data_IF_198977275099
#
_entry.id   IF_198977275099
#
_cell.length_a   1.000
_cell.length_b   1.000
_cell.length_c   1.000
_cell.angle_alpha   90.00
_cell.angle_beta   90.00
_cell.angle_gamma   90.00
#
_symmetry.space_group_name_H-M   'P 1'
#
loop_
_entity.id
_entity.type
_entity.pdbx_description
1 polymer ?
#
# COMPACT_ATOMS: atom_id res chain seq x y z
N UNK A 1 -27.52 1.40 15.91
CA UNK A 1 -27.11 1.74 15.21
C UNK A 1 -25.93 0.66 14.63
N UNK A 2 -26.28 -0.52 13.42
CA UNK A 2 -25.70 -1.62 12.65
C UNK A 2 -24.44 -1.88 12.39
N UNK A 3 -23.53 -0.40 12.39
CA UNK A 3 -22.26 -0.40 11.65
C UNK A 3 -21.45 -1.28 11.92
N UNK A 4 -21.35 -2.48 11.08
CA UNK A 4 -20.66 -3.57 11.20
C UNK A 4 -19.45 -3.63 9.76
N UNK A 5 -18.49 -4.17 10.08
CA UNK A 5 -17.79 -4.62 8.66
C UNK A 5 -17.05 -5.71 9.65
N UNK A 6 -16.12 -5.98 7.77
CA UNK A 6 -15.24 -6.93 8.10
C UNK A 6 -13.99 -6.41 7.96
N UNK A 7 -12.82 -6.75 9.11
CA UNK A 7 -11.46 -6.31 8.68
C UNK A 7 -10.69 -7.06 8.55
N UNK A 8 -9.90 -7.29 7.70
CA UNK A 8 -8.43 -8.23 7.54
C UNK A 8 -7.27 -7.49 7.90
N UNK A 9 -6.34 -8.31 8.94
CA UNK A 9 -4.95 -7.81 8.75
C UNK A 9 -3.98 -9.22 8.72
N UNK A 10 -3.22 -8.68 7.65
CA UNK A 10 -2.62 -10.05 7.18
C UNK A 10 -3.67 -11.40 6.63
N UNK A 11 -3.69 -12.55 7.50
CA UNK A 11 -4.01 -13.57 7.87
C UNK A 11 -5.18 -13.68 8.75
N UNK A 12 -5.83 -12.63 9.38
CA UNK A 12 -6.39 -12.38 10.40
C UNK A 12 -7.65 -11.82 9.98
N UNK A 13 -8.77 -12.01 10.19
CA UNK A 13 -10.24 -11.95 9.75
C UNK A 13 -11.60 -11.82 10.63
N UNK A 14 -11.57 -10.21 11.30
CA UNK A 14 -12.58 -9.96 12.72
C UNK A 14 -14.13 -9.52 12.03
N UNK A 15 -15.26 -9.60 12.72
CA UNK A 15 -15.87 -8.20 12.64
C UNK A 15 -15.56 -7.37 13.32
N UNK A 16 -15.97 -6.24 12.63
CA UNK A 16 -15.49 -4.84 13.64
C UNK A 16 -16.96 -3.82 13.74
N UNK A 17 -17.34 -3.27 14.92
CA UNK A 17 -18.17 -2.61 15.03
C UNK A 17 -18.42 -1.44 15.63
N UNK A 18 -19.42 -0.24 16.05
CA UNK A 18 -19.33 0.85 16.97
C UNK A 18 -18.57 0.72 18.25
N UNK A 19 -17.43 1.93 17.96
CA UNK A 19 -16.45 1.88 19.14
C UNK A 19 -15.29 1.55 19.01
N UNK A 20 -15.05 0.40 17.95
CA UNK A 20 -13.82 -0.47 17.32
C UNK A 20 -12.31 0.10 16.68
N UNK A 21 -11.59 0.62 17.16
CA UNK A 21 -10.35 1.02 16.94
C UNK A 21 -9.31 0.19 16.11
N UNK A 22 -9.30 0.43 14.83
CA UNK A 22 -8.41 -0.47 14.04
C UNK A 22 -7.37 0.46 13.74
N UNK A 23 -5.78 -0.08 14.32
CA UNK A 23 -4.31 0.78 14.03
C UNK A 23 -3.77 -0.36 13.03
N UNK A 24 -2.91 0.43 11.86
CA UNK A 24 -2.39 -0.29 10.76
C UNK A 24 -1.10 0.35 10.71
N UNK A 25 0.20 0.08 12.04
CA UNK A 25 1.73 0.91 11.34
C UNK A 25 1.87 0.70 10.44
N UNK A 26 2.74 1.38 9.98
CA UNK A 26 3.55 1.53 8.78
C UNK A 26 4.95 0.59 9.06
N UNK A 27 5.13 0.11 7.96
CA UNK A 27 6.58 -0.83 7.95
C UNK A 27 6.54 -2.07 8.50
N UNK A 28 4.85 -2.71 9.23
CA UNK A 28 5.11 -3.35 9.54
C UNK A 28 5.10 -5.02 8.51
N UNK A 29 4.63 -4.29 7.33
CA UNK A 29 4.94 -5.56 6.19
C UNK A 29 3.23 -6.36 6.43
N UNK A 30 2.36 -6.18 7.22
CA UNK A 30 1.16 -5.97 7.21
C UNK A 30 0.11 -5.61 6.79
N UNK A 31 -0.71 -5.90 5.58
CA UNK A 31 -1.22 -5.50 4.35
C UNK A 31 -2.23 -6.10 5.37
N UNK A 32 -3.79 -4.83 5.09
CA UNK A 32 -4.87 -4.42 5.27
C UNK A 32 -6.11 -4.09 4.72
N UNK A 33 -7.43 -4.64 4.86
CA UNK A 33 -8.71 -4.54 4.15
C UNK A 33 -9.54 -4.12 5.37
N UNK A 34 -10.59 -3.32 5.00
CA UNK A 34 -11.95 -3.04 5.83
C UNK A 34 -13.37 -3.03 4.21
N UNK A 35 -13.98 -4.18 4.57
CA UNK A 35 -15.20 -4.86 3.75
C UNK A 35 -16.30 -4.40 4.52
N UNK A 36 -17.86 -4.35 3.66
CA UNK A 36 -18.95 -4.15 4.41
C UNK A 36 -19.95 -5.25 4.03
N UNK A 37 -19.81 -6.44 4.06
CA UNK A 37 -20.71 -7.31 3.51
C UNK A 37 -22.17 -7.44 3.50
N UNK A 38 -22.31 -6.36 4.68
CA UNK A 38 -24.25 -6.28 4.93
C UNK A 38 -24.79 -5.61 4.59
N UNK A 39 -26.15 -5.45 4.70
CA UNK A 39 -27.13 -4.59 3.86
C UNK A 39 -26.99 -2.76 4.84
N UNK A 40 -26.44 -2.45 5.63
CA UNK A 40 -26.63 -0.95 6.02
C UNK A 40 -24.97 -0.46 5.83
N UNK A 41 -25.20 0.88 5.90
CA UNK A 41 -23.76 1.46 5.23
C UNK A 41 -23.02 1.15 6.84
N UNK A 42 -21.40 1.01 6.13
CA UNK A 42 -20.36 1.09 7.57
C UNK A 42 -19.64 2.25 7.14
N UNK A 43 -20.32 3.41 7.83
CA UNK A 43 -19.31 4.62 8.50
C UNK A 43 -18.10 4.79 9.31
N UNK A 44 -17.14 5.17 8.99
CA UNK A 44 -16.28 5.04 10.25
C UNK A 44 -15.24 6.50 9.24
N UNK A 45 -14.12 6.70 10.79
CA UNK A 45 -13.38 8.24 10.57
C UNK A 45 -12.08 7.05 10.27
N UNK A 46 -11.68 7.77 9.07
CA UNK A 46 -10.24 7.17 8.21
C UNK A 46 -9.17 8.12 9.13
N UNK A 47 -7.97 7.77 9.39
CA UNK A 47 -6.97 8.93 9.54
C UNK A 47 -5.76 8.07 9.56
N UNK A 48 -4.54 9.10 8.64
CA UNK A 48 -3.21 8.87 8.34
C UNK A 48 -2.38 9.92 7.82
N UNK A 49 -0.76 9.53 8.20
CA UNK A 49 -0.03 10.29 7.52
C UNK A 49 -0.07 10.75 6.09
N UNK A 50 -0.05 11.85 5.38
CA UNK A 50 -0.22 11.78 4.10
C UNK A 50 1.31 12.53 3.40
N UNK A 51 1.89 11.30 3.89
CA UNK A 51 3.55 11.65 3.26
C UNK A 51 4.46 11.36 1.44
N UNK A 52 4.41 12.22 1.05
CA UNK A 52 4.61 12.43 -0.03
C UNK A 52 5.78 11.56 -0.80
N UNK A 53 6.55 10.75 0.47
CA UNK A 53 7.33 9.71 -0.36
C UNK A 53 7.11 8.09 0.00
N UNK A 54 5.59 8.25 -0.11
CA UNK A 54 4.98 7.07 0.40
C UNK A 54 5.13 5.82 -0.97
N UNK A 55 5.59 4.63 -0.30
CA UNK A 55 5.62 3.24 -0.71
C UNK A 55 4.55 2.34 -0.52
N UNK A 56 3.67 2.16 -1.15
CA UNK A 56 2.90 0.80 -0.70
C UNK A 56 2.80 -0.01 -1.52
N UNK A 57 3.15 -1.57 -0.92
CA UNK A 57 2.71 -2.78 -1.58
C UNK A 57 0.79 -2.92 -1.66
N UNK A 58 0.65 -3.74 -2.58
CA UNK A 58 -0.47 -4.66 -2.88
C UNK A 58 -0.73 -5.53 -2.88
N UNK A 59 -0.59 -6.58 -1.80
CA UNK A 59 -0.25 -7.62 -1.83
C UNK A 59 -1.09 -9.23 -2.86
N UNK A 60 -2.58 -8.84 -2.65
CA UNK A 60 -2.98 -9.50 -3.36
C UNK A 60 -2.99 -9.88 -4.72
N UNK A 61 -2.78 -8.32 -5.66
CA UNK A 61 -2.54 -8.15 -7.21
C UNK A 61 -0.96 -8.41 -7.44
N UNK A 62 0.15 -7.70 -6.71
CA UNK A 62 1.45 -7.48 -6.64
C UNK A 62 1.79 -6.50 -6.79
N UNK A 63 1.28 -5.40 -6.90
CA UNK A 63 1.32 -3.71 -7.54
C UNK A 63 1.90 -3.00 -5.90
N UNK A 64 2.89 -2.25 -6.66
CA UNK A 64 3.17 -1.00 -5.49
C UNK A 64 2.64 0.39 -6.76
N UNK A 65 2.53 1.00 -5.17
CA UNK A 65 2.42 2.35 -5.68
C UNK A 65 3.64 3.18 -5.16
N UNK A 66 4.53 4.20 -5.78
CA UNK A 66 5.38 4.72 -5.52
C UNK A 66 4.49 6.54 -5.57
N UNK A 67 4.33 7.02 -4.30
CA UNK A 67 3.82 8.11 -4.63
C UNK A 67 4.67 9.42 -5.16
N UNK A 68 5.43 9.17 -4.66
CA UNK A 68 6.43 10.92 -5.32
C UNK A 68 6.43 10.47 -7.01
N UNK A 69 6.44 9.51 -7.23
CA UNK A 69 6.68 9.41 -8.68
C UNK A 69 5.21 9.58 -9.52
N UNK A 70 4.25 9.28 -8.87
CA UNK A 70 2.89 9.47 -9.11
C UNK A 70 2.51 8.39 -10.22
N UNK A 71 3.21 6.64 -9.46
CA UNK A 71 3.01 5.76 -10.35
C UNK A 71 2.54 4.47 -9.72
N UNK A 72 1.83 3.90 -10.25
CA UNK A 72 1.47 2.02 -9.55
C UNK A 72 1.89 1.38 -10.48
N UNK A 73 3.00 0.41 -10.09
CA UNK A 73 3.25 -0.93 -11.44
C UNK A 73 3.83 -2.12 -10.15
N UNK A 74 4.61 -3.17 -11.17
CA UNK A 74 4.79 -3.92 -10.57
C UNK A 74 6.18 -4.34 -9.94
N UNK A 75 6.33 -4.63 -9.36
CA UNK A 75 8.00 -4.45 -8.97
C UNK A 75 8.60 -5.68 -9.10
N UNK A 76 9.76 -5.39 -9.96
CA UNK A 76 10.38 -6.39 -10.25
C UNK A 76 11.83 -6.84 -9.87
N UNK A 77 12.46 -7.63 -9.71
CA UNK A 77 14.09 -7.65 -8.74
C UNK A 77 14.66 -8.04 -10.34
N UNK A 78 15.81 -7.40 -10.45
CA UNK A 78 16.57 -7.00 -11.79
C UNK A 78 18.12 -7.15 -10.37
N UNK A 79 19.33 -7.63 -11.32
CA UNK A 79 20.41 -7.74 -11.19
C UNK A 79 20.92 -5.96 -11.32
N UNK A 80 21.95 -5.34 -10.09
CA UNK A 80 21.98 -4.37 -9.88
C UNK A 80 22.51 -3.67 -11.04
N UNK A 81 23.32 -4.42 -12.24
CA UNK A 81 23.70 -3.65 -13.49
C UNK A 81 22.71 -3.75 -14.85
N UNK A 82 21.26 -4.12 -14.10
CA UNK A 82 20.56 -4.53 -15.58
C UNK A 82 20.28 -3.47 -15.80
N UNK A 83 20.54 -3.10 -17.53
CA UNK A 83 20.00 -2.11 -18.31
C UNK A 83 21.29 -0.87 -18.22
N UNK A 84 22.22 -1.00 -17.62
CA UNK A 84 23.03 0.08 -17.12
C UNK A 84 24.25 0.27 -18.20
N UNK A 85 25.11 0.85 -18.97
CA UNK A 85 25.53 1.12 -20.02
C UNK A 85 27.08 0.35 -19.66
N UNK A 86 27.79 -0.04 -20.39
CA UNK A 86 29.16 -0.43 -20.32
C UNK A 86 30.04 0.69 -19.75
N UNK A 87 29.82 1.80 -20.78
CA UNK A 87 30.41 3.03 -20.18
C UNK A 87 29.68 4.30 -19.41
N UNK A 88 29.74 4.85 -18.29
CA UNK A 88 28.75 5.66 -18.01
C UNK A 88 28.58 6.79 -18.62
N UNK A 89 27.32 7.50 -18.91
CA UNK A 89 26.25 8.00 -19.64
C UNK A 89 27.46 9.47 -19.80
N UNK A 90 27.21 9.92 -18.11
CA UNK A 90 27.84 11.00 -18.05
C UNK A 90 29.49 11.35 -18.73
N UNK A 91 29.87 10.56 -19.59
CA UNK A 91 31.36 10.90 -20.95
C UNK A 91 30.55 11.20 -21.74
N UNK A 92 29.53 11.27 -21.85
CA UNK A 92 28.95 11.38 -23.36
C UNK A 92 28.21 13.41 -22.86
N UNK A 93 27.65 13.17 -22.33
CA UNK A 93 27.20 14.39 -21.69
C UNK A 93 28.26 15.43 -21.34
N UNK A 94 29.49 15.37 -21.25
CA UNK A 94 30.71 16.53 -21.44
C UNK A 94 31.14 17.09 -22.54
N UNK A 95 30.32 16.81 -23.04
CA UNK A 95 30.38 17.59 -24.64
C UNK A 95 29.98 18.75 -24.93
#
# INVERSE_FOLDING_TARGET
MSCRGVFRYGDQVCEVGPGDCLCCPAGTGVAHQLANPFDEDLVYLGAGANHPHEVCLHPDSGKTLVRSLHRVGYLHEAPHMDGEPERPKIFELLK
#
